data_IF_888724759471
#
_entry.id   IF_888724759471
#
_cell.length_a   1.000
_cell.length_b   1.000
_cell.length_c   1.000
_cell.angle_alpha   90.00
_cell.angle_beta   90.00
_cell.angle_gamma   90.00
#
_symmetry.space_group_name_H-M   'P 1'
#
loop_
_entity.id
_entity.type
_entity.pdbx_description
1 polymer ?
#
# COMPACT_ATOMS: atom_id res chain seq x y z
N UNK A 1 -11.46 1.43 21.87
CA UNK A 1 -11.67 1.26 22.71
C UNK A 1 -9.83 1.22 23.52
N UNK A 2 -9.09 1.47 22.23
CA UNK A 2 -7.39 1.56 22.70
C UNK A 2 -6.85 3.18 23.00
N UNK A 3 -7.89 4.16 22.60
CA UNK A 3 -7.76 5.29 23.02
C UNK A 3 -7.67 6.13 24.03
N UNK A 4 -7.20 7.01 24.73
CA UNK A 4 -7.66 7.85 26.03
C UNK A 4 -8.86 8.31 25.92
N UNK A 5 -9.77 8.76 26.42
CA UNK A 5 -10.78 9.39 26.51
C UNK A 5 -10.47 10.92 26.42
N UNK A 6 -9.18 10.87 27.04
CA UNK A 6 -9.19 12.36 26.94
C UNK A 6 -8.21 13.23 25.69
N UNK A 7 -8.22 12.01 24.69
CA UNK A 7 -7.16 12.49 23.49
C UNK A 7 -7.53 13.37 22.71
N UNK A 8 -6.67 13.99 22.46
CA UNK A 8 -7.13 15.25 21.22
C UNK A 8 -6.94 15.16 19.67
N UNK A 9 -7.92 15.15 18.97
CA UNK A 9 -7.64 14.51 17.54
C UNK A 9 -7.59 15.82 16.58
N UNK A 10 -6.09 15.39 16.45
CA UNK A 10 -5.85 16.32 15.56
C UNK A 10 -5.73 15.92 14.19
N UNK A 11 -6.76 16.85 13.12
CA UNK A 11 -7.14 16.42 11.72
C UNK A 11 -6.29 16.45 11.23
N UNK A 12 -5.26 16.17 9.92
CA UNK A 12 -4.67 16.28 9.25
C UNK A 12 -5.22 16.33 7.57
N UNK A 13 -5.92 17.46 7.00
CA UNK A 13 -7.06 17.43 5.94
C UNK A 13 -5.89 17.15 4.97
N UNK A 14 -5.88 16.29 4.06
CA UNK A 14 -5.23 15.61 2.78
C UNK A 14 -6.21 15.80 1.33
N UNK A 15 -5.93 16.06 0.37
CA UNK A 15 -6.69 16.68 -0.64
C UNK A 15 -6.97 15.24 -1.52
N UNK A 16 -5.54 14.41 -1.70
CA UNK A 16 -5.83 13.29 -2.24
C UNK A 16 -5.99 13.18 -3.92
N UNK A 17 -6.01 14.74 -4.44
CA UNK A 17 -5.92 14.29 -5.57
C UNK A 17 -4.37 14.26 -6.45
N UNK A 18 -4.45 13.23 -6.89
CA UNK A 18 -3.01 12.51 -7.81
C UNK A 18 -2.15 13.91 -8.98
N UNK A 19 -3.21 15.06 -9.37
CA UNK A 19 -2.34 16.08 -9.44
C UNK A 19 -2.26 17.15 -8.76
N UNK A 20 -1.87 17.01 -7.61
CA UNK A 20 -1.73 17.95 -6.88
C UNK A 20 -0.66 17.24 -5.42
N UNK A 21 0.52 18.27 -4.87
CA UNK A 21 0.99 17.38 -4.23
C UNK A 21 0.53 17.57 -2.55
N UNK A 22 0.51 17.27 -1.59
CA UNK A 22 -0.19 17.90 -0.05
C UNK A 22 0.70 18.34 0.82
N UNK A 23 2.24 18.64 -0.13
CA UNK A 23 3.05 19.09 1.08
C UNK A 23 2.69 20.44 1.65
N UNK A 24 1.79 21.22 1.33
CA UNK A 24 2.00 22.51 2.74
C UNK A 24 0.53 22.22 3.70
N UNK A 25 -0.34 21.12 3.33
CA UNK A 25 -0.90 20.39 4.00
C UNK A 25 0.07 19.72 5.17
N UNK A 26 1.08 19.32 5.07
CA UNK A 26 2.71 18.51 5.83
C UNK A 26 3.10 19.38 6.09
N UNK A 27 3.33 20.43 5.80
CA UNK A 27 3.64 21.75 6.42
C UNK A 27 3.15 21.90 7.49
N UNK A 28 2.09 22.39 7.34
CA UNK A 28 1.43 23.00 8.20
C UNK A 28 0.73 22.15 9.69
N UNK A 29 1.02 20.62 9.00
CA UNK A 29 0.48 19.66 10.04
C UNK A 29 1.58 19.71 11.27
N UNK A 30 2.77 19.31 10.25
CA UNK A 30 3.88 19.64 11.32
C UNK A 30 4.24 20.70 12.14
N UNK A 31 4.06 21.49 11.55
CA UNK A 31 3.81 22.85 12.75
C UNK A 31 2.72 22.88 13.95
N UNK A 32 1.48 22.33 13.37
CA UNK A 32 0.58 22.35 14.24
C UNK A 32 1.05 20.67 14.99
N UNK A 33 1.57 19.68 14.76
CA UNK A 33 2.20 18.74 15.97
C UNK A 33 3.13 19.50 16.53
N UNK A 34 4.35 20.43 15.72
CA UNK A 34 5.52 20.81 17.10
C UNK A 34 5.13 21.98 18.10
N UNK A 35 3.62 22.41 17.76
CA UNK A 35 3.43 23.19 19.24
C UNK A 35 3.02 22.38 20.35
N UNK A 36 2.65 21.27 20.13
CA UNK A 36 2.11 20.27 20.92
C UNK A 36 3.61 19.59 21.71
N UNK A 37 4.24 19.69 20.88
CA UNK A 37 5.53 18.59 21.30
C UNK A 37 6.49 19.98 22.21
N UNK A 38 6.42 20.81 21.55
CA UNK A 38 7.22 21.82 22.19
C UNK A 38 6.87 22.14 23.59
N UNK A 39 5.28 21.75 24.04
CA UNK A 39 4.73 21.52 25.55
C UNK A 39 5.11 20.82 26.16
N UNK A 40 5.78 19.45 25.64
CA UNK A 40 6.15 18.12 26.27
C UNK A 40 5.12 17.66 26.09
N UNK A 41 4.19 17.29 25.29
CA UNK A 41 3.04 16.43 25.37
C UNK A 41 3.16 15.59 24.36
N UNK A 42 3.15 14.36 24.34
CA UNK A 42 2.96 12.87 23.46
C UNK A 42 2.52 13.18 22.37
N UNK A 43 2.88 13.04 21.06
CA UNK A 43 1.42 12.77 19.82
C UNK A 43 1.81 11.31 19.27
N UNK A 44 0.97 10.85 19.05
CA UNK A 44 0.68 9.84 18.53
C UNK A 44 0.18 9.54 16.85
N UNK A 45 0.20 9.59 15.65
CA UNK A 45 0.04 9.16 14.58
C UNK A 45 -0.21 7.49 14.42
N UNK A 46 -1.86 7.50 14.27
CA UNK A 46 -2.21 6.38 13.86
C UNK A 46 -2.04 6.32 12.41
N UNK A 47 -1.22 5.22 11.92
CA UNK A 47 -1.38 4.59 10.61
C UNK A 47 -1.85 3.25 10.27
N UNK A 48 -2.78 3.42 8.83
CA UNK A 48 -2.93 1.78 8.44
C UNK A 48 -2.22 0.82 8.15
N UNK A 49 -1.53 0.30 8.18
CA UNK A 49 -0.53 -1.40 7.92
C UNK A 49 0.43 -0.22 8.26
N UNK A 50 1.86 0.07 7.95
CA UNK A 50 3.10 0.40 8.66
C UNK A 50 3.61 1.84 8.18
N UNK A 51 3.80 2.52 9.20
CA UNK A 51 4.37 4.00 8.79
C UNK A 51 4.95 4.36 7.81
N UNK A 52 5.84 3.49 7.07
CA UNK A 52 7.03 3.72 6.20
C UNK A 52 6.98 3.27 4.71
N UNK A 53 5.78 2.31 4.64
CA UNK A 53 5.30 1.59 3.79
C UNK A 53 3.86 2.55 3.01
N UNK A 54 4.32 3.85 1.96
CA UNK A 54 3.35 4.47 1.53
C UNK A 54 2.57 5.26 2.14
N UNK A 55 2.71 5.26 3.46
CA UNK A 55 2.15 5.97 3.92
C UNK A 55 1.90 7.32 4.25
N UNK A 56 1.60 8.16 4.73
CA UNK A 56 1.26 9.36 4.66
C UNK A 56 2.31 10.16 6.24
N UNK A 57 2.81 9.60 6.99
CA UNK A 57 3.65 9.71 8.07
C UNK A 57 4.88 10.29 7.85
N UNK A 58 5.66 9.53 6.84
CA UNK A 58 6.84 9.44 6.01
C UNK A 58 7.08 11.24 5.62
N UNK A 59 6.16 11.70 5.27
CA UNK A 59 6.18 13.16 4.84
C UNK A 59 6.16 14.06 6.13
N UNK A 60 5.38 13.89 7.59
CA UNK A 60 5.63 14.23 8.47
C UNK A 60 6.88 14.03 9.35
N UNK A 61 7.16 12.88 9.28
CA UNK A 61 7.99 12.32 9.76
C UNK A 61 9.71 13.09 9.22
N UNK A 62 9.59 13.45 7.85
CA UNK A 62 11.05 14.10 7.88
C UNK A 62 10.97 15.36 8.04
N UNK A 63 9.53 15.80 8.04
CA UNK A 63 9.57 17.54 9.06
C UNK A 63 9.94 17.76 10.46
N UNK A 64 9.68 16.46 11.16
CA UNK A 64 9.86 16.21 12.45
C UNK A 64 11.12 16.00 12.95
N UNK A 65 11.76 15.15 12.42
CA UNK A 65 12.80 13.85 12.94
C UNK A 65 13.99 14.60 13.36
N UNK A 66 14.17 16.09 12.69
CA UNK A 66 15.38 16.72 13.40
C UNK A 66 15.03 17.46 14.18
N UNK A 67 13.81 17.38 14.98
CA UNK A 67 13.23 18.72 15.51
C UNK A 67 13.50 17.71 17.00
N UNK A 68 12.43 16.67 16.92
CA UNK A 68 11.99 16.15 18.11
C UNK A 68 12.70 14.82 18.50
N UNK A 69 12.44 13.99 19.30
CA UNK A 69 12.73 12.48 19.49
C UNK A 69 11.06 11.90 18.82
N UNK A 70 11.70 10.95 17.94
CA UNK A 70 9.78 10.13 17.39
C UNK A 70 10.14 8.49 17.92
N UNK A 71 9.45 8.10 17.69
CA UNK A 71 9.25 6.53 17.65
C UNK A 71 8.49 5.77 16.42
N UNK A 72 9.17 5.26 16.16
CA UNK A 72 8.24 4.15 14.81
C UNK A 72 7.90 2.80 15.36
N UNK A 73 6.71 2.73 15.76
CA UNK A 73 6.14 1.16 15.92
C UNK A 73 5.87 0.33 14.61
N UNK A 74 6.37 -0.36 14.03
CA UNK A 74 6.00 -1.12 13.01
C UNK A 74 4.77 -1.49 13.18
N UNK A 75 3.82 -1.76 11.90
CA UNK A 75 2.52 -2.55 12.02
C UNK A 75 2.93 -3.35 10.86
N UNK A 76 1.69 -4.35 10.44
CA UNK A 76 1.35 -5.53 9.66
C UNK A 76 1.13 -5.10 8.41
N UNK A 77 1.46 -4.87 7.30
CA UNK A 77 1.68 -3.83 6.08
C UNK A 77 0.17 -4.34 5.56
N UNK A 78 -0.44 -3.75 4.71
CA UNK A 78 -1.68 -4.50 3.79
C UNK A 78 -1.23 -5.22 2.90
N UNK A 79 0.21 -5.28 2.22
CA UNK A 79 0.86 -6.55 1.54
C UNK A 79 0.97 -7.85 2.13
N UNK A 80 1.41 -7.98 3.25
CA UNK A 80 1.65 -8.93 3.94
C UNK A 80 0.24 -9.95 3.88
N UNK A 81 -1.16 -8.92 5.18
CA UNK A 81 -1.81 -9.22 5.43
C UNK A 81 -2.39 -9.89 4.62
N UNK A 82 -2.52 -8.86 3.26
CA UNK A 82 -3.85 -9.56 2.09
C UNK A 82 -3.22 -10.90 1.63
N UNK A 83 -1.70 -11.08 1.33
CA UNK A 83 -1.10 -12.09 0.79
C UNK A 83 -1.48 -13.55 1.54
N UNK A 84 -1.73 -13.70 3.14
CA UNK A 84 -1.84 -14.37 4.03
C UNK A 84 -3.49 -14.69 3.78
N UNK A 85 -4.06 -13.63 3.44
CA UNK A 85 -5.85 -13.60 3.30
C UNK A 85 -6.28 -14.08 1.84
N UNK A 86 -5.61 -14.09 1.08
CA UNK A 86 -5.76 -14.92 -0.36
C UNK A 86 -4.91 -15.97 -0.42
N UNK A 87 -4.32 -16.55 0.43
CA UNK A 87 -3.61 -17.50 0.54
C UNK A 87 -2.57 -17.69 -0.24
N UNK A 88 -2.36 -16.71 -0.35
CA UNK A 88 -1.06 -16.53 -1.96
C UNK A 88 0.16 -16.13 -1.32
N UNK A 89 1.18 -17.14 -1.00
CA UNK A 89 2.58 -16.77 -0.95
C UNK A 89 2.99 -15.98 -2.15
N UNK A 90 4.11 -14.56 -1.91
CA UNK A 90 4.58 -13.93 -2.74
C UNK A 90 5.74 -14.02 -3.37
N UNK A 91 6.76 -14.89 -2.26
CA UNK A 91 8.13 -15.55 -2.69
C UNK A 91 8.43 -16.47 -1.73
N UNK A 92 9.10 -17.30 -2.06
CA UNK A 92 10.22 -18.13 -1.29
C UNK A 92 11.61 -18.40 -1.91
N UNK A 93 12.53 -19.05 -1.04
CA UNK A 93 13.69 -19.41 -1.43
C UNK A 93 14.47 -17.70 -2.04
N UNK A 94 14.97 -17.92 -3.28
CA UNK A 94 15.57 -16.71 -4.02
C UNK A 94 14.63 -15.99 -5.19
N UNK A 95 13.22 -16.53 -4.93
CA UNK A 95 12.23 -15.09 -5.91
C UNK A 95 12.82 -13.75 -5.42
N UNK A 96 12.90 -13.17 -6.43
CA UNK A 96 12.83 -11.33 -6.65
C UNK A 96 11.34 -10.97 -6.18
N UNK A 97 10.61 -10.70 -5.10
CA UNK A 97 9.51 -9.82 -5.11
C UNK A 97 9.61 -8.29 -5.02
N UNK A 98 8.85 -7.91 -6.27
CA UNK A 98 8.55 -6.22 -6.66
C UNK A 98 7.48 -6.03 -5.92
N UNK A 99 7.66 -5.13 -5.60
CA UNK A 99 6.55 -3.67 -4.75
C UNK A 99 6.62 -2.73 -6.23
N UNK A 100 5.32 -2.33 -6.79
CA UNK A 100 5.37 -1.46 -7.66
C UNK A 100 3.62 -0.75 -7.58
N UNK A 101 3.72 0.56 -7.62
CA UNK A 101 2.85 1.35 -8.12
C UNK A 101 2.29 1.77 -9.39
N UNK A 102 0.76 1.43 -9.49
CA UNK A 102 0.41 1.32 -11.08
C UNK A 102 0.44 2.41 -11.64
N UNK A 103 0.86 3.65 -11.02
CA UNK A 103 1.37 4.88 -11.46
C UNK A 103 2.40 4.62 -12.35
N UNK A 104 3.04 3.80 -12.56
CA UNK A 104 4.28 3.93 -13.14
C UNK A 104 4.08 3.61 -14.82
N UNK A 105 4.94 3.98 -16.07
CA UNK A 105 4.31 3.47 -17.82
C UNK A 105 4.08 2.29 -17.55
N UNK A 106 3.48 2.32 -18.37
CA UNK A 106 2.91 1.11 -19.14
C UNK A 106 4.56 0.25 -19.47
N UNK A 107 5.31 0.53 -20.30
CA UNK A 107 6.54 -0.09 -20.56
C UNK A 107 7.44 -0.57 -19.39
N UNK A 108 7.38 0.60 -18.17
CA UNK A 108 8.32 0.54 -17.29
C UNK A 108 7.64 -1.12 -16.26
N UNK A 109 6.38 -0.95 -16.57
CA UNK A 109 5.83 -1.89 -15.54
C UNK A 109 5.85 -3.50 -16.34
N UNK A 110 6.29 -3.33 -17.71
CA UNK A 110 6.20 -4.59 -18.13
C UNK A 110 7.88 -4.96 -18.11
N UNK A 111 8.62 -3.95 -17.83
CA UNK A 111 9.95 -4.36 -17.85
C UNK A 111 10.36 -5.22 -16.51
N UNK A 112 9.55 -4.21 -15.01
CA UNK A 112 9.76 -4.99 -13.96
C UNK A 112 9.49 -6.07 -13.85
N UNK A 113 7.63 -6.25 -14.06
CA UNK A 113 7.41 -7.90 -13.90
C UNK A 113 7.97 -8.74 -14.78
N UNK A 114 8.64 -8.41 -15.87
CA UNK A 114 9.19 -9.09 -16.85
C UNK A 114 10.56 -9.78 -16.18
N UNK A 115 10.92 -9.45 -15.08
CA UNK A 115 12.43 -10.00 -14.31
C UNK A 115 12.27 -9.96 -12.76
N UNK A 116 10.73 -10.21 -12.38
CA UNK A 116 10.67 -10.75 -11.29
C UNK A 116 9.68 -11.94 -10.87
N UNK A 117 10.19 -12.86 -10.00
CA UNK A 117 9.12 -14.23 -9.63
C UNK A 117 7.84 -13.64 -9.44
N UNK A 118 7.31 -12.76 -7.87
CA UNK A 118 6.63 -12.34 -7.54
C UNK A 118 6.15 -10.65 -7.77
N UNK A 119 5.10 -10.49 -7.52
CA UNK A 119 4.90 -8.82 -7.70
C UNK A 119 3.28 -8.48 -6.55
N UNK A 120 3.70 -7.00 -6.41
CA UNK A 120 2.55 -6.33 -5.20
C UNK A 120 2.38 -5.20 -6.38
N UNK A 121 1.03 -5.25 -7.26
CA UNK A 121 0.77 -3.98 -7.59
C UNK A 121 -0.10 -3.17 -7.06
N UNK A 122 -0.28 -1.52 -6.35
CA UNK A 122 -0.61 -1.41 -5.58
C UNK A 122 -1.35 -0.01 -6.76
N UNK A 123 -2.33 0.67 -6.10
CA UNK A 123 -2.75 2.19 -6.24
C UNK A 123 -3.72 1.76 -7.88
N UNK A 124 -4.28 0.46 -7.89
CA UNK A 124 -4.69 0.11 -9.32
C UNK A 124 -5.29 1.09 -9.33
N UNK A 125 -6.69 1.26 -9.32
CA UNK A 125 -7.66 2.58 -9.71
C UNK A 125 -7.61 2.63 -10.88
N UNK A 126 -7.98 3.50 -11.22
CA UNK A 126 -7.83 4.29 -12.64
C UNK A 126 -6.45 3.84 -13.76
N UNK A 127 -6.01 3.00 -12.89
CA UNK A 127 -4.47 2.02 -14.04
C UNK A 127 -5.02 0.96 -14.16
N UNK A 128 -6.26 0.64 -13.73
CA UNK A 128 -6.45 -1.25 -13.89
C UNK A 128 -6.45 -1.84 -15.41
N UNK A 129 -7.11 -1.10 -16.39
CA UNK A 129 -6.58 -0.98 -17.55
C UNK A 129 -5.62 -1.32 -18.00
N UNK A 130 -4.92 -0.32 -17.52
CA UNK A 130 -2.66 -0.36 -18.01
C UNK A 130 -2.76 -1.64 -17.44
N UNK A 131 -2.99 -2.10 -15.99
CA UNK A 131 -2.40 -3.06 -15.54
C UNK A 131 -2.68 -4.30 -16.32
N UNK A 132 -4.18 -4.73 -17.10
CA UNK A 132 -4.49 -5.85 -17.57
C UNK A 132 -3.59 -5.91 -18.53
N UNK A 133 -4.04 -4.85 -19.88
CA UNK A 133 -2.52 -4.96 -20.87
C UNK A 133 -1.73 -5.40 -20.85
N UNK A 134 -0.64 -5.28 -19.80
CA UNK A 134 0.73 -5.84 -19.29
C UNK A 134 0.59 -6.84 -18.94
N UNK A 135 -0.41 -7.57 -18.07
CA UNK A 135 -0.48 -8.65 -17.21
C UNK A 135 -0.93 -9.48 -18.53
N UNK A 136 -1.91 -9.48 -19.59
CA UNK A 136 -2.12 -9.94 -21.01
C UNK A 136 -0.98 -10.14 -21.58
N UNK A 137 -0.01 -9.23 -22.56
CA UNK A 137 0.88 -9.03 -22.88
C UNK A 137 1.85 -10.54 -22.38
N UNK A 138 2.39 -10.37 -20.67
CA UNK A 138 3.13 -10.89 -20.40
C UNK A 138 2.31 -12.62 -20.17
N UNK A 139 1.01 -12.81 -20.16
CA UNK A 139 0.94 -14.23 -19.85
C UNK A 139 0.29 -14.39 -18.68
N UNK A 140 0.35 -13.50 -17.59
CA UNK A 140 0.40 -13.30 -16.05
C UNK A 140 -1.01 -13.35 -15.65
N UNK A 141 -2.12 -12.88 -16.39
CA UNK A 141 -3.28 -12.48 -16.25
C UNK A 141 -4.15 -13.48 -15.11
N UNK A 142 -3.86 -14.96 -15.79
CA UNK A 142 -4.02 -15.91 -14.96
C UNK A 142 -3.70 -16.36 -13.36
N UNK A 143 -2.68 -16.00 -13.31
CA UNK A 143 -1.51 -15.75 -12.00
C UNK A 143 -1.57 -14.62 -11.14
N UNK A 144 -2.81 -13.69 -11.37
CA UNK A 144 -2.98 -12.60 -10.94
C UNK A 144 -4.31 -12.78 -9.99
N UNK A 145 -4.62 -12.22 -8.67
CA UNK A 145 -5.78 -11.72 -8.02
C UNK A 145 -5.41 -10.72 -7.07
N UNK A 146 -6.50 -9.81 -7.33
CA UNK A 146 -7.13 -8.73 -6.78
C UNK A 146 -8.04 -9.23 -5.35
N UNK A 147 -7.51 -8.19 -4.23
CA UNK A 147 -7.95 -8.43 -3.31
C UNK A 147 -8.29 -6.51 -2.96
N UNK A 148 -9.50 -6.50 -2.73
CA UNK A 148 -9.75 -5.15 -1.76
C UNK A 148 -10.49 -5.55 -0.60
N UNK A 149 -10.01 -3.94 0.02
CA UNK A 149 -10.39 -4.02 1.38
C UNK A 149 -10.12 -5.28 2.40
N UNK A 150 -8.79 -5.84 2.04
CA UNK A 150 -8.04 -6.65 3.01
C UNK A 150 -8.11 -6.37 4.77
N UNK A 151 -8.71 -7.05 5.27
CA UNK A 151 -9.19 -7.52 6.78
C UNK A 151 -10.19 -6.43 6.98
N UNK A 152 -10.89 -5.44 6.10
CA UNK A 152 -11.75 -4.41 6.34
C UNK A 152 -13.45 -4.70 5.99
N UNK A 153 -14.04 -4.66 6.28
CA UNK A 153 -15.91 -4.60 5.83
C UNK A 153 -16.17 -4.77 5.01
N UNK A 154 -16.16 -5.45 4.11
CA UNK A 154 -16.53 -5.83 2.09
C UNK A 154 -15.58 -5.97 1.28
N UNK A 155 -14.52 -7.28 2.17
CA UNK A 155 -13.36 -7.51 1.80
C UNK A 155 -13.86 -8.28 0.23
N UNK A 156 -13.23 -8.89 -0.90
CA UNK A 156 -13.40 -9.01 -1.93
C UNK A 156 -11.95 -10.00 -2.58
N UNK A 157 -11.73 -10.61 -3.01
CA UNK A 157 -10.97 -11.52 -3.17
C UNK A 157 -11.33 -12.54 -4.44
N UNK A 158 -10.59 -11.98 -5.74
CA UNK A 158 -11.47 -12.19 -7.24
C UNK A 158 -10.45 -12.57 -7.87
N UNK A 159 -10.16 -13.76 -8.83
CA UNK A 159 -9.18 -13.65 -9.61
C UNK A 159 -8.89 -12.77 -10.97
N UNK A 160 -8.20 -12.81 -11.10
CA UNK A 160 -7.75 -11.31 -11.72
C UNK A 160 -8.49 -10.79 -13.26
N UNK A 161 -8.48 -11.90 -14.30
CA UNK A 161 -9.48 -12.68 -15.03
C UNK A 161 -10.94 -12.47 -14.90
N UNK A 162 -11.63 -12.73 -14.11
CA UNK A 162 -12.76 -12.19 -13.23
C UNK A 162 -12.90 -10.81 -12.95
N UNK A 163 -12.36 -9.94 -12.42
CA UNK A 163 -12.58 -8.65 -11.86
C UNK A 163 -13.18 -8.09 -13.07
N UNK A 164 -14.10 -7.53 -12.97
CA UNK A 164 -15.10 -6.35 -13.63
C UNK A 164 -13.95 -5.16 -13.16
N UNK A 165 -14.01 -4.37 -14.68
CA UNK A 165 -13.37 -3.04 -14.59
C UNK A 165 -14.30 -1.78 -13.79
N UNK A 166 -15.22 -1.77 -13.72
CA UNK A 166 -16.09 -0.76 -13.47
C UNK A 166 -16.34 -0.15 -12.31
N UNK A 167 -15.90 -0.99 -11.27
CA UNK A 167 -15.57 -0.13 -9.69
C UNK A 167 -14.48 -1.05 -8.74
N UNK A 168 -13.46 -0.70 -8.77
CA UNK A 168 -12.24 -1.18 -8.19
C UNK A 168 -12.40 -0.29 -6.88
N UNK A 169 -12.12 -1.14 -5.55
CA UNK A 169 -12.09 0.45 -4.64
C UNK A 169 -10.60 0.86 -4.46
N UNK A 170 -10.24 2.19 -3.77
CA UNK A 170 -9.34 2.80 -3.73
C UNK A 170 -8.33 1.42 -2.63
N UNK A 171 -8.75 0.38 -1.60
CA UNK A 171 -7.94 -0.63 -0.77
C UNK A 171 -8.35 -1.49 -1.18
N UNK A 172 -7.15 -1.32 -2.54
CA UNK A 172 -7.43 -2.80 -3.65
C UNK A 172 -5.72 -2.69 -3.86
N UNK A 173 -5.31 -4.15 -4.45
CA UNK A 173 -3.84 -4.54 -4.62
C UNK A 173 -4.37 -5.34 -5.46
N UNK A 174 -3.18 -5.81 -6.53
CA UNK A 174 -3.15 -7.25 -7.26
C UNK A 174 -2.00 -7.67 -6.71
N UNK A 175 -2.14 -9.36 -6.54
CA UNK A 175 -0.91 -9.90 -5.91
C UNK A 175 -0.69 -10.81 -7.24
N UNK A 176 0.73 -11.33 -7.17
CA UNK A 176 0.82 -12.24 -8.68
C UNK A 176 1.65 -12.29 -8.37
N UNK A 177 2.24 -13.86 -8.79
CA UNK A 177 3.57 -15.00 -8.87
C UNK A 177 3.39 -16.02 -10.01
N UNK A 178 4.47 -15.79 -10.24
CA UNK A 178 5.10 -16.76 -11.83
C UNK A 178 4.57 -18.24 -11.86
N UNK A 179 4.58 -18.55 -10.28
CA UNK A 179 4.06 -19.91 -9.88
C UNK A 179 2.98 -20.19 -9.89
N UNK A 180 1.79 -18.94 -9.71
CA UNK A 180 0.43 -19.11 -9.05
C UNK A 180 -0.13 -19.48 -8.22
N UNK A 181 -0.89 -19.42 -8.07
CA UNK A 181 -1.55 -20.30 -6.76
C UNK A 181 -1.07 -21.39 -6.09
N UNK A 182 -0.84 -21.92 -6.79
CA UNK A 182 -0.29 -23.91 -6.49
C UNK A 182 1.12 -23.86 -5.79
N UNK A 183 1.61 -23.21 -4.61
CA UNK A 183 3.28 -23.67 -4.82
C UNK A 183 3.36 -25.13 -4.50
N UNK A 184 4.23 -25.57 -5.29
CA UNK A 184 4.10 -26.72 -5.85
C UNK A 184 5.99 -26.70 -4.99
N UNK A 185 6.64 -26.87 -3.84
CA UNK A 185 8.00 -26.79 -3.04
C UNK A 185 8.30 -28.47 -3.94
N UNK A 186 8.73 -28.62 -5.23
CA UNK A 186 9.67 -29.91 -5.31
C UNK A 186 10.60 -29.88 -4.02
N UNK A 187 10.61 -31.26 -3.55
CA UNK A 187 11.73 -31.39 -2.81
C UNK A 187 13.06 -31.64 -3.30
#
# INVERSE_FOLDING_TARGET
PHLRADALHLPLPLTFDPAQRDDDAYDRGAETLAAYLEKGRDVAMLCLGDPFLFGSFLYLFARLAARFSIEVIPGITSISACAALAGMPLAARDDALLMVPATRTEQDLENLLAGCEGAVILKIGRHLGKVRRVLDRLGLTGQAVCIERGGLSGQRIVPFDQLDTDSISYFSMILLHKRGRTWSISP
#
